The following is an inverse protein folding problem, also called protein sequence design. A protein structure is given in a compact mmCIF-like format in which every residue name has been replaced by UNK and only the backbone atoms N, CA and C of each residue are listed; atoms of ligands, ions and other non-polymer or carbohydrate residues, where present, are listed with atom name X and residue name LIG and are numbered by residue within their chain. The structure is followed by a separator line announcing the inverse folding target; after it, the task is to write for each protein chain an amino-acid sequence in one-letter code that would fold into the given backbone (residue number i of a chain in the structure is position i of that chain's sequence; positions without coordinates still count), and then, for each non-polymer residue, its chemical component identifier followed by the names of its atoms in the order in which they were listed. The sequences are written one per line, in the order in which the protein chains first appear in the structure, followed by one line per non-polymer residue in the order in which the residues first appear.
data_IF_685675941099
#
_entry.id   IF_685675941099
#
_cell.length_a   1.000
_cell.length_b   1.000
_cell.length_c   1.000
_cell.angle_alpha   90.00
_cell.angle_beta   90.00
_cell.angle_gamma   90.00
#
_symmetry.space_group_name_H-M   'P 1'
#
loop_
_entity.id
_entity.type
_entity.pdbx_description
1 polymer ?
#
# COMPACT_ATOMS: atom_id res chain seq x y z
N UNK A 1 -23.03 -6.85 0.02
CA UNK A 1 -23.81 -5.82 0.26
C UNK A 1 -23.67 -4.55 1.14
N UNK A 2 -23.55 -5.70 2.34
CA UNK A 2 -23.08 -5.01 3.64
C UNK A 2 -21.45 -3.83 3.87
N UNK A 3 -20.85 -4.24 2.77
CA UNK A 3 -19.70 -4.02 2.61
C UNK A 3 -19.42 -2.33 2.20
N UNK A 4 -20.71 -2.30 1.20
CA UNK A 4 -20.76 -0.95 0.11
C UNK A 4 -21.71 -0.02 1.48
N UNK A 5 -22.64 -0.42 2.28
CA UNK A 5 -23.01 -0.17 3.47
C UNK A 5 -22.38 0.48 4.37
N UNK A 6 -21.30 0.09 4.38
CA UNK A 6 -20.17 0.49 5.43
C UNK A 6 -18.98 1.77 4.90
N UNK A 7 -19.00 1.22 3.58
CA UNK A 7 -17.78 2.12 2.87
C UNK A 7 -18.11 3.49 2.32
N UNK A 8 -19.67 3.02 1.52
CA UNK A 8 -19.65 4.26 0.72
C UNK A 8 -20.01 6.04 1.62
N UNK A 9 -20.34 5.26 2.46
CA UNK A 9 -21.27 6.13 3.41
C UNK A 9 -19.91 7.70 3.55
N UNK A 10 -18.78 7.04 3.42
CA UNK A 10 -17.51 7.77 3.90
C UNK A 10 -17.18 9.28 2.97
N UNK A 11 -17.69 9.06 1.67
CA UNK A 11 -17.58 9.75 0.31
C UNK A 11 -18.74 10.99 0.61
N UNK A 12 -19.42 10.93 1.43
CA UNK A 12 -19.77 12.06 1.82
C UNK A 12 -18.68 13.32 2.19
N UNK A 13 -17.60 13.14 2.32
CA UNK A 13 -16.36 13.82 2.43
C UNK A 13 -16.14 14.38 0.97
N UNK A 14 -16.05 15.23 0.13
CA UNK A 14 -15.57 15.70 -1.27
C UNK A 14 -14.00 15.57 -1.49
N UNK A 15 -13.21 15.45 -0.02
CA UNK A 15 -11.66 15.25 -0.23
C UNK A 15 -11.16 13.57 -0.45
N UNK A 16 -12.36 12.91 -0.06
CA UNK A 16 -12.05 11.06 0.03
C UNK A 16 -11.97 10.93 -1.52
N UNK A 17 -10.41 10.59 -1.81
CA UNK A 17 -11.00 9.93 -3.50
C UNK A 17 -11.00 8.46 -3.29
N UNK A 18 -10.26 7.45 -2.33
CA UNK A 18 -10.34 6.34 -1.91
C UNK A 18 -10.74 5.84 -0.63
N UNK A 19 -11.39 4.98 -0.35
CA UNK A 19 -11.86 3.80 0.88
C UNK A 19 -10.81 2.50 0.75
N UNK A 20 -9.55 2.18 1.69
CA UNK A 20 -9.10 1.33 1.54
C UNK A 20 -9.45 0.28 3.07
N UNK A 21 -9.83 -0.40 2.80
CA UNK A 21 -10.68 -1.57 3.59
C UNK A 21 -9.25 -2.41 4.22
N UNK A 22 -9.48 -3.05 5.54
CA UNK A 22 -8.65 -4.45 5.87
C UNK A 22 -8.81 -5.56 5.26
N UNK A 23 -7.53 -6.17 4.77
CA UNK A 23 -7.43 -7.47 4.68
C UNK A 23 -7.87 -8.66 5.45
N UNK A 24 -8.57 -9.63 5.46
CA UNK A 24 -8.25 -10.53 6.27
C UNK A 24 -8.08 -11.87 5.49
N UNK A 25 -7.69 -13.15 6.31
CA UNK A 25 -7.01 -13.80 6.10
C UNK A 25 -7.83 -15.45 6.32
N UNK A 26 -8.93 -15.99 4.84
CA UNK A 26 -9.17 -17.24 5.04
C UNK A 26 -8.91 -18.20 5.31
N UNK A 27 -7.50 -18.45 4.89
CA UNK A 27 -6.42 -20.08 4.72
C UNK A 27 -5.68 -19.72 6.04
N UNK A 28 -5.42 -18.82 6.72
CA UNK A 28 -3.90 -18.43 7.72
C UNK A 28 -3.94 -19.68 8.67
N UNK A 29 -4.60 -20.43 9.19
CA UNK A 29 -4.26 -22.23 9.72
C UNK A 29 -3.72 -22.61 8.77
N UNK A 30 -3.76 -22.87 7.60
CA UNK A 30 -3.64 -24.02 6.78
C UNK A 30 -1.99 -24.82 6.94
N UNK A 31 -1.10 -23.47 7.05
CA UNK A 31 0.42 -24.18 7.16
C UNK A 31 1.12 -22.98 7.98
N UNK A 32 2.16 -23.41 8.57
CA UNK A 32 3.30 -21.96 9.21
C UNK A 32 3.19 -21.26 8.33
N UNK A 33 3.94 -21.29 7.05
CA UNK A 33 3.65 -20.29 5.39
C UNK A 33 2.80 -19.49 5.49
N UNK A 34 1.61 -19.87 5.30
CA UNK A 34 0.51 -19.13 5.73
C UNK A 34 -0.02 -18.28 7.07
N UNK A 35 0.36 -18.78 7.99
CA UNK A 35 0.59 -17.81 9.43
C UNK A 35 1.96 -17.17 9.62
N UNK A 36 3.08 -16.86 8.66
CA UNK A 36 4.03 -16.06 8.51
C UNK A 36 3.31 -14.95 7.76
N UNK A 37 3.05 -15.39 6.52
CA UNK A 37 2.27 -14.63 5.83
C UNK A 37 1.30 -13.82 5.87
N UNK A 38 0.18 -14.00 6.93
CA UNK A 38 -1.05 -13.71 7.48
C UNK A 38 -0.29 -12.56 8.29
N UNK A 39 0.75 -12.95 9.61
CA UNK A 39 1.37 -11.84 10.28
C UNK A 39 2.29 -10.50 9.62
N UNK A 40 2.74 -11.31 8.81
CA UNK A 40 3.61 -9.90 8.26
C UNK A 40 2.28 -8.97 7.35
N UNK A 41 1.64 -9.28 6.93
CA UNK A 41 0.14 -8.67 6.44
C UNK A 41 -0.34 -8.04 7.61
N UNK A 42 -0.25 -8.50 8.95
CA UNK A 42 -1.67 -8.12 10.07
C UNK A 42 -0.16 -6.79 10.29
N UNK A 43 0.94 -6.76 10.67
CA UNK A 43 1.82 -5.86 10.52
C UNK A 43 1.56 -4.33 9.95
N UNK A 44 1.22 -4.85 8.42
CA UNK A 44 1.19 -3.77 7.06
C UNK A 44 -0.12 -3.16 7.52
N UNK A 45 -1.27 -3.83 7.71
CA UNK A 45 -2.72 -3.60 8.00
C UNK A 45 -2.88 -2.63 9.38
N UNK A 46 -2.43 -3.45 9.79
CA UNK A 46 -2.64 -3.03 11.65
C UNK A 46 -1.76 -1.75 12.22
N UNK A 47 -0.93 -1.82 11.58
CA UNK A 47 0.37 -0.94 12.15
C UNK A 47 0.63 0.38 11.15
N UNK A 48 0.91 -0.29 10.40
CA UNK A 48 1.61 1.06 9.25
C UNK A 48 0.40 1.46 8.43
N UNK A 49 -0.80 0.99 7.83
CA UNK A 49 -0.98 1.83 7.27
C UNK A 49 -2.39 2.49 8.45
N UNK A 50 -2.75 2.14 9.60
CA UNK A 50 -3.43 2.93 10.80
C UNK A 50 -2.11 3.66 11.06
N UNK A 51 -1.53 4.14 11.31
CA UNK A 51 -0.49 4.63 11.38
C UNK A 51 0.39 5.92 10.81
N UNK A 52 0.08 5.55 9.23
CA UNK A 52 0.56 6.62 8.28
C UNK A 52 -1.06 7.38 8.10
N UNK A 53 -2.07 6.58 8.17
CA UNK A 53 -3.24 6.94 7.69
C UNK A 53 -4.10 8.21 8.81
N UNK A 54 -3.40 7.75 10.57
CA UNK A 54 -3.75 8.76 11.53
C UNK A 54 -2.69 9.96 11.44
N UNK A 55 -1.60 9.91 10.80
CA UNK A 55 -1.01 10.87 10.77
C UNK A 55 -0.80 12.11 9.68
N UNK A 56 -1.93 11.65 8.87
CA UNK A 56 -2.42 11.61 7.20
C UNK A 56 -1.37 11.79 6.34
N UNK A 57 -0.34 10.87 6.79
CA UNK A 57 0.73 10.81 5.51
C UNK A 57 0.31 9.93 3.93
N UNK A 58 0.96 9.50 3.56
CA UNK A 58 0.69 8.86 2.41
C UNK A 58 0.36 7.22 2.40
N UNK A 59 -0.63 6.91 2.05
CA UNK A 59 -0.91 5.07 2.48
C UNK A 59 -1.08 4.48 0.93
N UNK A 60 -1.21 3.39 0.60
CA UNK A 60 -1.49 3.13 -0.82
C UNK A 60 -2.76 2.41 -0.58
N UNK A 61 -3.37 2.13 -1.62
CA UNK A 61 -4.54 1.40 -2.13
C UNK A 61 -3.88 0.06 -2.90
N UNK A 62 -4.03 -1.10 -1.48
CA UNK A 62 -3.33 -2.82 -2.01
C UNK A 62 -4.12 -3.45 -3.31
N UNK A 63 -4.61 -2.96 -4.03
CA UNK A 63 -5.05 -3.35 -5.53
C UNK A 63 -6.23 -4.04 -5.34
N UNK A 64 -6.75 -4.43 -3.85
CA UNK A 64 -8.54 -4.97 -3.85
C UNK A 64 -9.19 -4.38 -2.19
N UNK A 65 -10.23 -4.82 -1.91
CA UNK A 65 -10.52 -4.17 -0.78
C UNK A 65 -10.52 -2.62 -0.47
N UNK A 66 -10.94 -2.25 -2.02
CA UNK A 66 -11.51 -1.08 -1.35
C UNK A 66 -12.08 -0.52 -3.10
N UNK A 67 -12.17 1.43 -3.11
CA UNK A 67 -13.59 1.91 -3.78
C UNK A 67 -12.49 3.12 -4.20
N UNK A 68 -12.42 3.76 -4.99
CA UNK A 68 -12.28 4.58 -5.90
C UNK A 68 -13.21 5.48 -6.26
N UNK A 69 -13.14 6.98 -5.92
CA UNK A 69 -14.21 8.11 -6.47
C UNK A 69 -13.45 8.07 -8.21
N UNK A 70 -14.23 7.47 -9.04
CA UNK A 70 -13.90 8.39 -10.26
C UNK A 70 -13.54 9.10 -10.77
N UNK A 71 -14.17 10.85 -10.25
CA UNK A 71 -13.34 11.97 -10.35
C UNK A 71 -11.68 11.41 -10.13
N UNK A 72 -11.32 11.19 -8.81
CA UNK A 72 -10.13 11.09 -8.20
C UNK A 72 -9.30 10.10 -9.19
N UNK A 73 -9.50 9.18 -9.61
CA UNK A 73 -8.83 8.18 -10.82
C UNK A 73 -8.60 9.29 -12.21
N UNK A 74 -9.55 10.32 -12.20
CA UNK A 74 -9.41 10.73 -13.74
C UNK A 74 -8.52 12.06 -12.88
N UNK A 75 -8.55 12.65 -11.79
CA UNK A 75 -7.45 13.54 -11.89
C UNK A 75 -6.07 13.50 -11.54
N UNK A 76 -6.15 12.33 -10.71
CA UNK A 76 -4.77 11.33 -10.75
C UNK A 76 -4.07 11.37 -12.06
N UNK A 77 -5.00 11.29 -13.31
CA UNK A 77 -4.17 10.90 -14.47
C UNK A 77 -4.56 9.31 -15.19
N UNK A 78 -5.60 8.53 -14.47
CA UNK A 78 -6.27 7.32 -14.46
C UNK A 78 -5.20 6.20 -14.31
N UNK A 79 -5.27 4.97 -14.59
CA UNK A 79 -4.58 3.88 -14.02
C UNK A 79 -3.37 3.70 -15.49
N UNK A 80 -2.11 3.67 -14.92
CA UNK A 80 -1.14 3.31 -15.64
C UNK A 80 -0.57 1.94 -15.75
N UNK A 81 0.02 1.65 -16.78
CA UNK A 81 0.53 -0.47 -16.69
C UNK A 81 1.97 0.10 -16.98
N UNK A 82 3.00 1.21 -16.71
CA UNK A 82 4.04 0.79 -16.56
C UNK A 82 5.10 0.77 -15.27
N UNK A 83 3.98 0.33 -14.47
CA UNK A 83 5.10 -0.31 -13.08
C UNK A 83 4.18 -1.73 -12.66
N UNK A 84 4.64 -2.54 -12.19
CA UNK A 84 3.93 -3.74 -11.52
C UNK A 84 3.12 -3.30 -10.57
N UNK A 85 2.89 -2.55 -9.83
CA UNK A 85 1.80 -2.55 -9.08
C UNK A 85 1.31 -0.55 -9.36
N UNK A 86 0.26 -1.19 -9.66
CA UNK A 86 0.01 0.39 -10.73
C UNK A 86 -1.45 0.98 -9.57
N UNK A 87 -1.61 0.14 -8.63
CA UNK A 87 -2.38 0.15 -7.60
C UNK A 87 -1.45 1.66 -6.47
N UNK A 88 -0.07 0.88 -6.42
CA UNK A 88 0.64 2.36 -5.22
C UNK A 88 1.05 3.44 -6.47
N UNK A 89 0.99 3.28 -7.41
CA UNK A 89 1.35 4.05 -8.83
C UNK A 89 0.18 5.23 -8.30
N UNK A 90 -1.05 4.83 -8.80
CA UNK A 90 -2.03 5.45 -8.92
C UNK A 90 -2.29 6.27 -7.25
N UNK A 91 -2.45 5.40 -6.69
CA UNK A 91 -2.46 6.49 -4.93
C UNK A 91 -1.79 6.85 -4.79
N UNK A 92 -0.37 7.24 -5.15
CA UNK A 92 0.69 8.31 -5.23
C UNK A 92 0.26 9.91 -5.94
N UNK A 93 -0.14 9.19 -7.17
CA UNK A 93 -0.60 10.56 -8.09
C UNK A 93 -1.53 11.15 -7.71
N UNK A 94 -2.39 10.56 -6.47
CA UNK A 94 -3.82 10.66 -5.98
C UNK A 94 -3.42 11.36 -5.24
N UNK A 95 -2.87 11.20 -3.81
CA UNK A 95 -2.02 11.87 -2.47
C UNK A 95 -1.39 13.41 -3.07
N UNK A 96 -0.23 13.03 -3.96
CA UNK A 96 0.15 14.49 -4.64
C UNK A 96 -0.97 15.87 -5.13
N UNK A 97 -1.88 14.80 -5.64
CA UNK A 97 -2.98 16.28 -6.11
C UNK A 97 -3.97 16.62 -4.93
N UNK A 98 -3.83 16.09 -3.47
CA UNK A 98 -4.71 16.16 -2.18
C UNK A 98 -5.55 15.32 -2.47
N UNK A 99 -5.66 14.34 -3.08
CA UNK A 99 -6.63 13.63 -2.50
C UNK A 99 -6.60 12.78 -1.48
N UNK A 100 -7.61 11.89 -0.11
CA UNK A 100 -7.31 11.44 0.57
C UNK A 100 -7.57 10.17 0.36
N UNK A 101 -6.90 8.71 0.89
CA UNK A 101 -7.11 7.63 1.11
C UNK A 101 -7.21 7.56 2.44
N UNK A 102 -8.80 6.87 2.55
CA UNK A 102 -9.02 7.07 3.84
C UNK A 102 -9.02 4.93 3.95
N UNK A 103 -8.18 4.74 5.32
CA UNK A 103 -7.92 3.40 5.30
C UNK A 103 -9.29 3.51 6.69
N UNK A 104 -10.04 1.94 6.59
CA UNK A 104 -11.21 1.66 7.50
C UNK A 104 -10.86 0.60 7.51
N UNK A 105 -10.08 0.38 9.06
CA UNK A 105 -9.45 -0.78 9.53
C UNK A 105 -10.87 -2.03 10.33
N UNK A 106 -11.70 -1.23 10.67
CA UNK A 106 -12.81 -2.01 11.09
C UNK A 106 -13.83 -3.15 10.39
N UNK A 107 -13.57 -2.33 8.59
CA UNK A 107 -14.23 -3.36 7.59
C UNK A 107 -13.05 -4.22 7.38
N UNK A 108 -13.68 -5.65 7.72
CA UNK A 108 -12.10 -6.73 7.40
C UNK A 108 -12.99 -7.06 5.85
N UNK A 109 -12.13 -7.30 5.21
CA UNK A 109 -12.39 -8.19 3.61
C UNK A 109 -11.41 -9.51 3.58
N UNK A 110 -12.38 -10.18 3.31
CA UNK A 110 -11.53 -11.62 3.43
C UNK A 110 -10.95 -11.90 2.24
N UNK A 111 -9.57 -12.41 2.18
CA UNK A 111 -8.25 -12.98 1.23
C UNK A 111 -8.20 -14.25 1.56
N UNK A 112 -7.46 -14.99 0.41
CA UNK A 112 -6.69 -16.21 0.42
C UNK A 112 -5.02 -15.66 0.34
N UNK A 113 -4.33 -16.37 1.16
CA UNK A 113 -2.92 -16.49 1.06
C UNK A 113 -2.49 -17.24 0.07
N UNK A 114 -1.39 -16.86 -0.99
CA UNK A 114 -0.27 -18.20 -1.34
C UNK A 114 -0.02 -19.13 -1.01
N UNK A 115 -0.26 -20.33 -0.87
CA UNK A 115 -0.21 -21.72 -0.33
C UNK A 115 1.47 -22.17 -0.72
N UNK A 116 1.96 -22.03 -2.28
CA UNK A 116 2.88 -22.58 -2.27
C UNK A 116 3.66 -21.40 -2.36
N UNK A 117 5.62 -22.13 -2.14
CA UNK A 117 6.69 -21.33 -2.40
C UNK A 117 6.46 -20.29 -3.66
N UNK A 118 6.29 -21.35 -4.62
CA UNK A 118 6.45 -20.65 -6.26
C UNK A 118 5.56 -19.77 -6.42
N UNK A 119 4.25 -19.63 -5.92
CA UNK A 119 3.26 -18.29 -5.79
C UNK A 119 3.81 -17.14 -4.95
N UNK A 120 4.29 -17.56 -3.42
CA UNK A 120 4.81 -16.59 -2.58
C UNK A 120 6.17 -16.00 -3.47
N UNK A 121 6.59 -16.27 -4.15
CA UNK A 121 8.05 -15.63 -4.86
C UNK A 121 7.88 -14.82 -5.96
N UNK A 122 6.57 -15.19 -6.94
CA UNK A 122 5.96 -14.42 -7.95
C UNK A 122 5.03 -12.85 -7.23
N UNK A 123 4.68 -13.42 -6.26
CA UNK A 123 3.93 -12.21 -5.37
C UNK A 123 4.87 -11.37 -4.75
N UNK A 124 5.87 -11.41 -4.16
CA UNK A 124 7.11 -11.12 -3.61
C UNK A 124 7.75 -10.38 -4.66
N UNK A 125 7.96 -10.95 -5.95
CA UNK A 125 8.34 -10.32 -6.99
C UNK A 125 7.98 -9.46 -7.15
N UNK A 126 6.59 -9.44 -8.04
CA UNK A 126 5.92 -8.36 -8.27
C UNK A 126 5.95 -7.02 -7.42
N UNK A 127 5.54 -7.41 -6.27
CA UNK A 127 5.90 -6.61 -4.90
C UNK A 127 6.93 -5.57 -4.83
N UNK A 128 7.88 -6.59 -4.74
CA UNK A 128 9.42 -5.83 -4.39
C UNK A 128 9.48 -4.79 -5.88
N UNK A 129 9.75 -5.12 -7.42
CA UNK A 129 10.29 -4.40 -8.11
C UNK A 129 8.93 -3.87 -8.22
N UNK A 130 8.11 -4.02 -8.11
CA UNK A 130 6.93 -2.64 -8.59
C UNK A 130 6.80 -1.35 -7.71
N UNK A 131 7.55 -1.93 -6.34
CA UNK A 131 7.69 -0.83 -5.28
C UNK A 131 9.22 -0.08 -5.64
N UNK A 132 9.90 -0.64 -6.12
CA UNK A 132 11.26 0.37 -6.89
C UNK A 132 11.15 0.96 -7.82
N UNK A 133 10.19 0.27 -8.82
CA UNK A 133 9.46 0.84 -10.07
C UNK A 133 8.67 1.99 -9.54
N UNK A 134 8.15 2.25 -8.49
CA UNK A 134 7.17 3.56 -7.66
C UNK A 134 8.57 4.25 -7.49
N UNK A 135 9.05 3.84 -6.54
CA UNK A 135 10.34 4.62 -5.89
C UNK A 135 10.74 5.54 -7.26
N UNK A 136 11.10 5.17 -8.17
CA UNK A 136 12.30 5.75 -9.62
C UNK A 136 11.22 7.03 -9.85
N UNK A 137 9.78 6.71 -9.98
CA UNK A 137 8.76 7.33 -10.63
C UNK A 137 8.25 8.39 -9.96
N UNK A 138 8.29 8.28 -8.39
CA UNK A 138 7.53 9.03 -7.19
C UNK A 138 8.41 10.29 -7.03
N UNK A 139 9.42 9.22 -6.42
CA UNK A 139 10.17 10.11 -5.93
C UNK A 139 10.74 11.58 -5.95
N UNK A 140 11.06 12.14 -7.23
CA UNK A 140 11.28 13.27 -7.82
C UNK A 140 9.50 14.27 -7.31
N UNK A 141 9.03 13.66 -7.73
CA UNK A 141 7.47 14.15 -7.55
C UNK A 141 7.72 14.78 -5.98
N UNK A 142 7.25 13.64 -5.07
CA UNK A 142 7.26 13.52 -3.60
C UNK A 142 8.02 14.84 -3.18
N UNK A 143 9.60 14.75 -3.42
CA UNK A 143 9.95 15.78 -2.86
C UNK A 143 10.09 17.31 -3.33
N UNK A 144 9.87 17.17 -4.53
CA UNK A 144 9.39 18.41 -5.38
C UNK A 144 8.09 19.16 -4.67
N UNK A 145 7.05 18.29 -4.11
CA UNK A 145 5.75 18.70 -3.86
C UNK A 145 6.14 19.93 -2.65
N UNK A 146 5.41 20.72 -3.04
CA UNK A 146 5.26 22.43 -2.47
C UNK A 146 3.82 22.20 -1.27
N UNK A 147 2.77 21.04 -1.66
CA UNK A 147 1.48 20.96 -1.46
C UNK A 147 1.66 19.76 0.29
N UNK A 148 2.81 19.23 0.32
CA UNK A 148 2.90 18.11 1.45
C UNK A 148 4.04 18.71 2.60
N UNK A 149 3.92 18.51 3.65
CA UNK A 149 4.59 18.26 4.88
C UNK A 149 6.30 17.65 4.76
N UNK A 150 7.23 18.17 4.91
CA UNK A 150 8.40 17.43 5.24
C UNK A 150 8.23 16.41 5.79
N UNK A 151 7.43 16.20 7.15
CA UNK A 151 6.96 14.61 7.95
C UNK A 151 6.93 13.59 6.54
N UNK A 152 5.58 14.46 6.07
CA UNK A 152 5.36 13.78 4.81
C UNK A 152 6.05 13.17 3.63
N UNK A 153 6.75 13.91 3.55
CA UNK A 153 8.29 13.47 2.36
C UNK A 153 8.82 12.55 2.90
N UNK A 154 9.55 13.24 3.93
CA UNK A 154 10.39 11.95 4.68
C UNK A 154 9.51 10.32 5.12
N UNK A 155 8.37 10.51 5.52
CA UNK A 155 7.08 9.45 5.39
C UNK A 155 7.36 8.50 4.41
N UNK A 156 7.25 9.13 2.74
CA UNK A 156 6.45 8.62 1.49
C UNK A 156 8.45 8.65 1.06
N UNK A 157 9.51 8.52 1.70
CA UNK A 157 10.36 8.31 1.14
C UNK A 157 10.90 6.94 1.38
N UNK A 158 10.88 6.67 2.51
CA UNK A 158 10.90 5.22 3.43
C UNK A 158 9.73 4.33 3.16
N UNK A 159 8.73 5.10 2.90
CA UNK A 159 7.46 4.13 2.14
C UNK A 159 8.10 3.33 0.63
N UNK A 160 8.57 4.57 0.10
CA UNK A 160 8.19 4.28 -1.61
C UNK A 160 10.33 3.13 -1.53
N UNK A 161 10.65 3.26 -0.45
CA UNK A 161 11.77 2.64 -0.59
C UNK A 161 11.78 1.55 0.71
N UNK A 162 10.90 0.89 0.78
CA UNK A 162 10.61 -0.70 1.21
C UNK A 162 10.57 -1.67 0.75
N UNK A 163 11.53 -1.36 -0.66
CA UNK A 163 11.77 -2.78 -1.58
C UNK A 163 13.08 -2.72 -1.73
N UNK A 164 13.94 -1.83 -1.13
CA UNK A 164 15.22 -1.76 -0.66
C UNK A 164 16.03 -2.76 0.53
N UNK A 165 14.95 -2.45 1.66
CA UNK A 165 15.20 -3.38 2.54
C UNK A 165 15.86 -4.95 2.57
N UNK A 166 15.57 -5.33 1.58
CA UNK A 166 15.90 -7.23 1.58
C UNK A 166 17.28 -6.94 0.93
N UNK A 167 17.78 -5.89 0.23
CA UNK A 167 19.54 -5.32 -0.07
C UNK A 167 19.75 -4.84 1.25
N UNK A 168 19.57 -4.16 2.16
CA UNK A 168 20.13 -3.94 3.33
C UNK A 168 20.51 -5.03 4.30
N UNK A 169 19.44 -5.96 4.22
CA UNK A 169 19.52 -7.06 5.29
C UNK A 169 21.01 -8.00 4.70
N UNK A 170 20.66 -8.32 3.26
CA UNK A 170 21.62 -8.73 2.94
C UNK A 170 22.99 -8.37 3.21
N UNK A 171 23.41 -7.01 2.64
CA UNK A 171 24.50 -6.27 3.21
C UNK A 171 24.89 -5.99 4.60
N UNK A 172 23.90 -6.09 5.44
CA UNK A 172 24.32 -6.09 6.92
C UNK A 172 24.31 -7.53 7.23
N UNK A 173 24.02 -8.58 6.96
CA UNK A 173 24.19 -10.12 7.25
C UNK A 173 25.70 -9.92 6.49
N UNK A 174 26.35 -9.92 5.24
CA UNK A 174 27.37 -10.53 4.70
C UNK A 174 28.30 -9.24 5.40
N UNK A 175 28.42 -8.28 6.07
CA UNK A 175 29.00 -7.55 6.93
C UNK A 175 29.52 -8.50 8.20
N UNK A 176 28.28 -8.65 9.18
CA UNK A 176 28.28 -9.40 9.99
C UNK A 176 29.26 -10.19 10.16
N UNK A 177 29.74 -10.93 9.45
CA UNK A 177 30.80 -12.20 9.52
C UNK A 177 31.81 -11.73 9.42
N UNK A 178 32.89 -12.48 10.58
CA UNK A 178 33.98 -11.67 10.88
C UNK A 178 35.39 -11.82 10.10
#
# INVERSE_FOLDING_TARGET
PKWLLETVPHFSNPKIGVIQTRWGHLNREYSILTQAQGFALDAHFLLEQIGRNQQNHFINFNGTAGIWRKKCIIDAGNWEGDTLTEDLDLSYRAQLKQWKIYYLDTVVTPAELPITLSAIRSQQFRWNKGGAENFRKMIGRVINSKKISLSTKFNAFFHLLNSSIFLCILIAASLSVP
#
